data_IF_490893361595
#
_entry.id   IF_490893361595
#
_cell.length_a   1.000
_cell.length_b   1.000
_cell.length_c   1.000
_cell.angle_alpha   90.00
_cell.angle_beta   90.00
_cell.angle_gamma   90.00
#
_symmetry.space_group_name_H-M   'P 1'
#
loop_
_entity.id
_entity.type
_entity.pdbx_description
1 polymer ?
#
# COMPACT_ATOMS: atom_id res chain seq x y z
N UNK A 1 -23.26 0.24 1.21
CA UNK A 1 -22.58 0.65 0.09
C UNK A 1 -21.23 0.65 -0.48
N UNK A 2 -20.82 0.12 -1.88
CA UNK A 2 -19.46 -0.01 -2.25
C UNK A 2 -19.24 1.67 -2.37
N UNK A 3 -17.92 1.84 -1.96
CA UNK A 3 -17.34 3.40 -2.23
C UNK A 3 -15.79 3.13 -2.91
N UNK A 4 -15.72 4.13 -3.38
CA UNK A 4 -13.96 3.99 -3.78
C UNK A 4 -13.17 4.62 -2.89
N UNK A 5 -12.17 4.42 -2.42
CA UNK A 5 -10.93 5.09 -1.42
C UNK A 5 -9.83 4.98 -2.46
N UNK A 6 -9.14 6.07 -2.64
CA UNK A 6 -8.14 6.63 -3.12
C UNK A 6 -7.04 7.08 -2.31
N UNK A 7 -5.74 6.71 -2.09
CA UNK A 7 -4.58 7.08 -0.99
C UNK A 7 -3.50 7.33 -1.66
N UNK A 8 -3.35 8.30 -1.49
CA UNK A 8 -2.03 9.04 -1.94
C UNK A 8 -1.08 8.67 -0.73
N UNK A 9 0.32 7.60 -1.12
CA UNK A 9 1.26 7.47 -0.27
C UNK A 9 2.43 7.90 -0.58
N UNK A 10 2.99 9.31 0.05
CA UNK A 10 4.02 10.36 -0.48
C UNK A 10 5.18 10.14 0.29
N UNK A 11 5.36 8.82 1.36
CA UNK A 11 6.71 8.90 2.28
C UNK A 11 7.23 7.67 1.85
N UNK A 12 8.89 7.78 2.22
CA UNK A 12 9.25 6.73 1.85
C UNK A 12 9.14 5.39 2.95
N UNK A 13 9.42 4.37 2.47
CA UNK A 13 9.11 2.83 3.25
C UNK A 13 9.80 3.11 4.27
N UNK A 14 9.28 2.83 5.55
CA UNK A 14 10.44 2.60 6.61
C UNK A 14 10.84 4.05 7.53
N UNK A 15 10.15 5.13 6.62
CA UNK A 15 10.32 6.37 7.45
C UNK A 15 9.45 6.44 8.59
N UNK A 16 8.14 6.40 8.73
CA UNK A 16 7.00 6.18 9.35
C UNK A 16 6.11 5.12 9.44
N UNK A 17 5.03 5.24 10.06
CA UNK A 17 4.07 3.70 9.47
C UNK A 17 3.47 4.53 8.84
N UNK A 18 3.05 5.30 8.36
CA UNK A 18 2.17 5.29 6.81
C UNK A 18 2.36 4.49 5.48
N UNK A 19 3.22 3.68 5.90
CA UNK A 19 3.29 2.29 4.18
C UNK A 19 2.33 1.27 5.12
N UNK A 20 2.45 0.96 6.63
CA UNK A 20 1.77 0.09 7.03
C UNK A 20 0.25 0.39 7.23
N UNK A 21 -0.26 1.48 7.55
CA UNK A 21 -1.21 2.34 7.56
C UNK A 21 -2.02 2.58 5.92
N UNK A 22 -1.46 2.69 5.48
CA UNK A 22 -1.72 2.45 3.85
C UNK A 22 -1.95 1.12 3.84
N UNK A 23 -1.56 0.13 3.72
CA UNK A 23 -1.78 -0.79 3.90
C UNK A 23 -2.83 -1.54 4.21
N UNK A 24 -2.69 -1.47 6.11
CA UNK A 24 -4.15 -1.80 6.42
C UNK A 24 -5.42 -1.09 5.91
N UNK A 25 -5.16 0.01 5.88
CA UNK A 25 -6.48 0.39 5.21
C UNK A 25 -6.87 -0.09 4.04
N UNK A 26 -6.22 -0.15 2.77
CA UNK A 26 -6.36 -0.56 2.00
C UNK A 26 -7.07 -2.09 2.10
N UNK A 27 -6.73 -2.89 3.16
CA UNK A 27 -7.10 -4.81 3.06
C UNK A 27 -8.44 -4.39 3.22
N UNK A 28 -8.71 -3.65 4.54
CA UNK A 28 -10.26 -3.59 4.69
C UNK A 28 -11.51 -3.18 4.26
N UNK A 29 -10.58 -1.71 3.43
CA UNK A 29 -11.56 -1.32 2.51
C UNK A 29 -12.10 -2.35 1.48
N UNK A 30 -11.30 -3.23 0.89
CA UNK A 30 -11.20 -4.40 0.06
C UNK A 30 -12.05 -5.47 0.46
N UNK A 31 -11.75 -6.11 1.59
CA UNK A 31 -12.17 -6.40 2.30
C UNK A 31 -14.25 -6.45 2.23
N UNK A 32 -14.38 -5.08 2.35
CA UNK A 32 -15.40 -4.63 2.98
C UNK A 32 -16.16 -4.29 1.57
N UNK A 33 -15.64 -4.67 0.29
CA UNK A 33 -16.24 -4.90 -0.70
C UNK A 33 -16.03 -3.39 -1.13
N UNK A 34 -15.09 -2.91 -1.20
CA UNK A 34 -14.56 -1.01 -1.80
C UNK A 34 -13.90 -1.15 -2.77
N UNK A 35 -13.85 -0.45 -3.89
CA UNK A 35 -12.76 -0.17 -4.66
C UNK A 35 -11.55 0.55 -4.24
N UNK A 36 -10.59 0.29 -4.08
CA UNK A 36 -9.75 0.72 -3.77
C UNK A 36 -7.95 0.96 -4.87
N UNK A 37 -7.56 2.44 -4.83
CA UNK A 37 -6.88 2.78 -5.55
C UNK A 37 -5.75 3.68 -4.64
N UNK A 38 -4.57 3.00 -4.80
CA UNK A 38 -3.37 3.42 -4.45
C UNK A 38 -2.16 4.45 -5.13
N UNK A 39 -2.50 6.28 -5.01
CA UNK A 39 -1.43 6.69 -6.15
C UNK A 39 -0.28 6.51 -5.14
N UNK A 40 1.11 6.11 -5.74
CA UNK A 40 2.60 6.39 -5.06
C UNK A 40 3.12 7.40 -5.86
N UNK A 41 3.79 8.33 -4.73
CA UNK A 41 4.05 9.99 -5.44
C UNK A 41 5.24 10.25 -4.88
N UNK A 42 6.42 10.60 -5.33
CA UNK A 42 7.57 10.64 -4.67
C UNK A 42 7.97 9.80 -3.43
N UNK A 43 8.56 9.75 -2.68
CA UNK A 43 9.13 9.27 -1.65
C UNK A 43 8.33 8.07 -1.85
N UNK A 44 6.93 8.01 -1.69
CA UNK A 44 5.86 6.59 -2.08
C UNK A 44 6.28 5.46 -2.62
N UNK A 45 7.14 5.93 -4.17
CA UNK A 45 7.59 4.59 -5.26
C UNK A 45 8.32 4.10 -4.72
N UNK A 46 9.33 4.43 -3.48
CA UNK A 46 10.38 3.32 -3.04
C UNK A 46 9.52 2.31 -2.33
N UNK A 47 8.66 2.21 -1.79
CA UNK A 47 7.30 1.37 -1.25
C UNK A 47 7.61 -0.19 -2.49
N UNK A 48 7.48 0.17 -3.90
CA UNK A 48 7.40 -1.05 -4.83
C UNK A 48 8.79 -1.26 -5.10
N UNK A 49 9.89 -1.02 -4.25
CA UNK A 49 11.31 -1.44 -5.24
C UNK A 49 10.79 -3.02 -4.84
N UNK A 50 12.05 -4.09 -5.56
CA UNK A 50 12.55 -5.15 -5.31
C UNK A 50 13.80 -5.16 -4.50
N UNK A 51 14.04 -6.09 -4.08
CA UNK A 51 15.00 -6.38 -2.88
C UNK A 51 15.25 -5.22 -1.72
N UNK A 52 14.34 -5.13 -1.48
CA UNK A 52 13.65 -4.51 0.21
C UNK A 52 14.68 -5.21 1.50
N UNK A 53 14.94 -4.88 2.56
CA UNK A 53 15.90 -6.36 3.37
C UNK A 53 15.61 -5.42 4.54
N UNK A 54 13.97 -5.50 4.65
CA UNK A 54 12.99 -5.01 5.85
C UNK A 54 13.34 -6.52 7.01
N UNK A 55 13.97 -6.37 8.57
CA UNK A 55 14.13 -7.01 9.31
C UNK A 55 13.10 -6.85 10.50
N UNK A 56 12.57 -7.32 11.57
CA UNK A 56 11.47 -7.05 12.45
C UNK A 56 10.25 -6.65 12.08
N UNK A 57 10.25 -6.38 10.85
CA UNK A 57 8.89 -5.40 10.58
C UNK A 57 8.24 -6.03 9.39
N UNK A 58 7.18 -5.59 8.45
CA UNK A 58 6.38 -6.04 7.88
C UNK A 58 7.50 -5.50 6.63
N UNK A 59 7.70 -6.17 5.36
CA UNK A 59 7.67 -6.06 4.08
C UNK A 59 7.54 -4.81 3.37
N UNK A 60 7.25 -4.04 2.62
CA UNK A 60 6.62 -3.05 1.95
C UNK A 60 6.13 -4.07 0.84
N UNK A 61 7.15 -4.26 -0.28
CA UNK A 61 7.01 -4.64 -1.74
C UNK A 61 5.49 -5.99 -1.15
N UNK A 62 6.65 -7.18 -0.37
CA UNK A 62 5.31 -8.19 -0.15
C UNK A 62 3.63 -8.07 0.53
N UNK A 63 3.63 -6.84 1.25
CA UNK A 63 2.76 -5.94 1.79
C UNK A 63 1.98 -5.65 0.28
N UNK A 64 2.12 -4.53 -0.24
CA UNK A 64 1.38 -3.84 -1.68
C UNK A 64 1.33 -5.39 -2.71
N UNK A 65 2.41 -5.89 -2.61
CA UNK A 65 1.87 -7.42 -4.13
C UNK A 65 0.54 -8.29 -3.29
N UNK A 66 0.77 -8.34 -2.07
CA UNK A 66 -0.35 -9.26 -1.87
C UNK A 66 -1.65 -8.66 -1.64
N UNK A 67 -1.88 -7.26 -1.52
CA UNK A 67 -3.16 -6.40 -1.76
C UNK A 67 -3.33 -6.09 -3.32
N UNK A 68 -2.37 -6.01 -4.25
CA UNK A 68 -2.19 -6.41 -5.74
C UNK A 68 -3.23 -7.09 -6.38
N UNK A 69 -2.91 -8.25 -5.52
CA UNK A 69 -3.48 -9.43 -6.10
C UNK A 69 -4.81 -9.83 -5.00
N UNK A 70 -5.27 -8.91 -4.20
CA UNK A 70 -6.40 -8.90 -3.61
C UNK A 70 -7.60 -7.71 -4.36
N UNK A 71 -6.58 -7.19 -5.14
CA UNK A 71 -7.92 -6.32 -6.26
C UNK A 71 -7.53 -4.69 -5.45
N UNK A 72 -5.95 -4.33 -4.95
CA UNK A 72 -6.07 -2.80 -4.83
C UNK A 72 -5.37 -2.59 -6.04
N UNK A 73 -5.90 -1.46 -6.58
CA UNK A 73 -5.00 -0.81 -7.68
C UNK A 73 -3.89 0.21 -7.32
N UNK A 74 -2.74 -0.33 -8.39
CA UNK A 74 -1.08 1.26 -7.79
C UNK A 74 -1.39 2.10 -8.93
N UNK A 75 -1.19 2.86 -8.97
CA UNK A 75 -0.22 4.08 -9.48
C UNK A 75 0.83 4.84 -9.11
N UNK A 76 1.71 4.25 -9.73
CA UNK A 76 3.11 4.33 -9.98
C UNK A 76 3.17 5.88 -11.19
#
# INVERSE_FOLDING_TARGET
MAKTFTIFLTTSPYSSENTLTAARISENAIRKGHIVNLIASGDGLYCFLKGQKAKGIPHAGDLFAGLIDKGLKVFL
#
